data_IF_429245857271
#
_entry.id   IF_429245857271
#
_cell.length_a   1.000
_cell.length_b   1.000
_cell.length_c   1.000
_cell.angle_alpha   90.00
_cell.angle_beta   90.00
_cell.angle_gamma   90.00
#
_symmetry.space_group_name_H-M   'P 1'
#
loop_
_entity.id
_entity.type
_entity.pdbx_description
1 polymer ?
#
# COMPACT_ATOMS: atom_id res chain seq x y z
N UNK A 1 -3.77 9.66 46.83
CA UNK A 1 -3.93 10.64 45.73
C UNK A 1 -3.80 9.83 44.05
N UNK A 2 -4.62 10.51 43.36
CA UNK A 2 -4.69 10.08 41.88
C UNK A 2 -3.70 10.67 41.30
N UNK A 3 -2.38 10.07 40.99
CA UNK A 3 -1.15 10.22 40.13
C UNK A 3 -1.58 11.21 39.08
N UNK A 4 -1.89 12.39 38.94
CA UNK A 4 -1.60 13.10 38.02
C UNK A 4 -0.80 13.67 36.79
N UNK A 5 -0.47 12.58 36.05
CA UNK A 5 1.03 12.72 34.76
C UNK A 5 1.41 14.63 34.92
N UNK A 6 2.31 14.85 34.89
CA UNK A 6 2.67 16.17 35.08
C UNK A 6 2.02 16.64 33.18
N UNK A 7 2.39 18.57 33.31
CA UNK A 7 2.12 18.51 32.00
C UNK A 7 2.86 18.86 30.95
N UNK A 8 4.31 18.32 31.45
CA UNK A 8 5.39 17.69 30.71
C UNK A 8 5.60 16.19 29.88
N UNK A 9 4.87 15.39 30.96
CA UNK A 9 4.68 14.07 30.68
C UNK A 9 3.56 14.06 29.39
N UNK A 10 2.51 14.62 29.53
CA UNK A 10 1.44 14.63 28.50
C UNK A 10 1.49 15.15 27.21
N UNK A 11 2.52 16.34 26.92
CA UNK A 11 2.97 16.54 25.94
C UNK A 11 4.01 15.84 25.30
N UNK A 12 4.91 15.59 26.04
CA UNK A 12 5.99 14.40 25.31
C UNK A 12 5.29 13.36 25.09
N UNK A 13 4.16 12.58 25.42
CA UNK A 13 3.50 11.66 25.00
C UNK A 13 2.97 11.91 23.76
N UNK A 14 2.08 13.07 23.69
CA UNK A 14 1.46 13.33 22.96
C UNK A 14 2.23 13.52 21.23
N UNK A 15 3.60 13.84 21.50
CA UNK A 15 4.60 14.48 20.36
C UNK A 15 4.88 13.06 19.83
N UNK A 16 5.51 12.08 20.49
CA UNK A 16 6.03 10.61 20.36
C UNK A 16 4.93 9.83 19.59
N UNK A 17 3.56 9.74 19.88
CA UNK A 17 2.34 9.26 19.41
C UNK A 17 1.99 9.59 17.96
N UNK A 18 2.28 11.26 18.03
CA UNK A 18 2.46 11.90 16.42
C UNK A 18 3.52 11.32 15.58
N UNK A 19 5.00 11.56 16.01
CA UNK A 19 6.37 11.05 15.34
C UNK A 19 5.72 9.74 15.36
N UNK A 20 5.31 8.80 15.91
CA UNK A 20 5.62 7.16 15.43
C UNK A 20 4.54 6.64 14.33
N UNK A 21 3.02 7.79 14.37
CA UNK A 21 2.33 7.67 13.35
C UNK A 21 2.70 8.34 12.14
N UNK A 22 3.81 9.61 12.18
CA UNK A 22 4.29 9.96 10.65
C UNK A 22 5.50 8.48 10.04
N UNK A 23 5.83 8.19 10.97
CA UNK A 23 6.90 6.81 11.21
C UNK A 23 5.90 6.21 10.32
N UNK A 24 4.95 5.85 10.14
CA UNK A 24 4.05 4.01 9.79
C UNK A 24 3.64 4.56 8.49
N UNK A 25 3.61 6.24 7.83
CA UNK A 25 3.19 6.85 7.08
C UNK A 25 4.11 6.44 6.01
N UNK A 26 5.38 6.94 6.42
CA UNK A 26 6.59 7.09 5.52
C UNK A 26 7.13 5.32 5.29
N UNK A 27 6.77 4.77 5.95
CA UNK A 27 7.37 2.91 6.37
C UNK A 27 6.38 2.79 5.38
N UNK A 28 4.80 2.59 5.43
CA UNK A 28 3.90 2.55 3.58
C UNK A 28 4.69 3.07 2.37
N UNK A 29 4.74 4.01 2.39
CA UNK A 29 5.28 4.86 1.26
C UNK A 29 6.59 4.29 0.40
N UNK A 30 7.76 3.75 1.44
CA UNK A 30 8.66 3.47 1.31
C UNK A 30 8.40 1.77 0.71
N UNK A 31 7.74 0.95 1.44
CA UNK A 31 7.28 0.04 0.74
C UNK A 31 6.87 -0.20 -0.33
N UNK A 32 5.84 0.76 -0.65
CA UNK A 32 5.36 0.98 -2.66
C UNK A 32 6.09 1.14 -3.01
N UNK A 33 7.66 2.07 -3.08
CA UNK A 33 9.02 2.18 -3.62
C UNK A 33 9.62 0.95 -3.65
N UNK A 34 9.64 0.27 -2.56
CA UNK A 34 10.14 -1.55 -2.90
C UNK A 34 9.27 -2.35 -3.98
N UNK A 35 8.06 -2.07 -3.81
CA UNK A 35 6.91 -2.72 -4.43
C UNK A 35 7.20 -2.32 -6.50
N UNK A 36 7.40 -1.48 -6.46
CA UNK A 36 7.80 -0.43 -7.54
C UNK A 36 9.23 -1.29 -8.76
N UNK A 37 10.31 -0.84 -7.66
CA UNK A 37 11.54 -1.80 -7.75
C UNK A 37 11.82 -3.12 -7.86
N UNK A 38 10.45 -4.35 -7.06
CA UNK A 38 10.86 -5.53 -7.18
C UNK A 38 10.30 -5.61 -8.20
N UNK A 39 8.70 -5.58 -8.93
CA UNK A 39 8.83 -5.94 -10.61
C UNK A 39 9.17 -5.82 -11.30
N UNK A 40 10.37 -5.13 -12.09
CA UNK A 40 11.46 -5.19 -13.13
C UNK A 40 12.81 -6.38 -12.10
N UNK A 41 12.83 -6.05 -11.21
CA UNK A 41 13.71 -7.11 -10.70
C UNK A 41 12.84 -8.93 -10.70
N UNK A 42 11.99 -8.77 -10.55
CA UNK A 42 11.44 -10.35 -11.17
C UNK A 42 11.03 -10.35 -12.08
N UNK A 43 10.81 -9.74 -13.25
CA UNK A 43 10.58 -10.08 -14.62
C UNK A 43 12.34 -10.19 -15.29
N UNK A 44 13.26 -9.49 -14.37
CA UNK A 44 14.42 -9.72 -15.30
C UNK A 44 15.36 -11.15 -14.70
N UNK A 45 14.62 -11.89 -13.94
CA UNK A 45 15.05 -13.19 -13.61
C UNK A 45 16.40 -13.28 -12.81
N UNK A 46 16.89 -11.67 -12.49
CA UNK A 46 18.19 -11.79 -11.32
C UNK A 46 17.60 -12.72 -10.12
N UNK A 47 18.33 -13.43 -9.73
CA UNK A 47 17.99 -13.84 -8.32
C UNK A 47 19.32 -13.65 -7.65
N UNK A 48 18.35 -11.87 -6.95
CA UNK A 48 19.72 -11.50 -6.16
C UNK A 48 19.20 -11.43 -4.85
N UNK A 49 20.41 -12.03 -3.31
CA UNK A 49 20.07 -12.30 -2.22
C UNK A 49 19.31 -11.68 -1.54
N UNK A 50 19.20 -10.01 -2.00
CA UNK A 50 17.98 -9.26 -1.10
C UNK A 50 16.66 -9.16 -1.61
N UNK A 51 16.48 -10.03 -2.74
CA UNK A 51 14.96 -10.25 -3.15
C UNK A 51 14.23 -10.51 -1.84
N UNK A 52 14.47 -11.52 -1.02
CA UNK A 52 13.76 -12.17 0.26
C UNK A 52 13.26 -10.92 1.41
N UNK A 53 13.99 -10.23 1.86
CA UNK A 53 14.01 -9.28 2.58
C UNK A 53 13.10 -7.93 2.29
N UNK A 54 12.89 -7.86 0.67
CA UNK A 54 12.53 -6.69 0.31
C UNK A 54 10.87 -7.08 -0.08
N UNK A 55 10.63 -8.46 -0.19
CA UNK A 55 9.51 -9.13 0.10
C UNK A 55 8.61 -9.10 1.28
N UNK A 56 9.38 -9.64 2.25
CA UNK A 56 9.08 -9.63 3.39
C UNK A 56 9.23 -8.25 3.97
N UNK A 57 9.51 -7.34 3.88
CA UNK A 57 9.32 -6.01 4.14
C UNK A 57 8.51 -5.27 3.40
N UNK A 58 7.75 -5.64 2.64
CA UNK A 58 6.39 -5.12 1.47
C UNK A 58 5.71 -5.70 2.41
N UNK A 59 5.30 -7.15 2.58
CA UNK A 59 4.16 -7.75 3.11
C UNK A 59 3.97 -7.31 4.35
N UNK A 60 4.77 -7.21 5.08
CA UNK A 60 4.86 -6.59 6.67
C UNK A 60 4.05 -5.54 6.94
N UNK A 61 4.27 -4.74 5.28
CA UNK A 61 4.27 -3.44 5.67
C UNK A 61 2.46 -3.14 5.52
N UNK A 62 2.28 -4.39 4.49
CA UNK A 62 0.35 -4.88 4.55
C UNK A 62 0.00 -5.10 5.29
N UNK A 63 0.33 -6.10 6.14
CA UNK A 63 -0.32 -6.97 7.36
C UNK A 63 0.06 -5.21 8.70
N UNK A 64 0.98 -4.70 8.65
CA UNK A 64 0.93 -3.46 9.49
C UNK A 64 -0.10 -2.33 9.55
N UNK A 65 -0.41 -1.98 7.82
CA UNK A 65 -1.45 -1.18 7.11
C UNK A 65 -2.78 -1.90 7.84
N UNK A 66 -3.25 -3.36 7.72
CA UNK A 66 -3.94 -3.98 8.14
C UNK A 66 -4.57 -3.92 9.49
N UNK A 67 -3.72 -4.21 10.56
CA UNK A 67 -3.58 -4.40 12.33
C UNK A 67 -3.87 -2.89 12.48
N UNK A 68 -3.07 -1.48 12.30
CA UNK A 68 -3.20 -0.71 12.85
C UNK A 68 -3.60 0.72 12.16
N UNK A 69 -4.82 0.28 11.06
CA UNK A 69 -5.26 1.29 10.52
C UNK A 69 -6.54 0.99 11.13
N UNK A 70 -7.10 0.53 11.84
CA UNK A 70 -7.78 0.47 13.32
C UNK A 70 -7.50 1.44 14.62
N UNK A 71 -6.15 2.21 14.08
CA UNK A 71 -5.80 2.77 15.85
C UNK A 71 -5.81 4.36 15.72
N UNK A 72 -5.93 4.92 14.15
CA UNK A 72 -5.38 5.83 13.57
C UNK A 72 -6.62 6.01 12.43
N UNK A 73 -7.59 7.20 12.49
CA UNK A 73 -8.20 7.59 11.78
C UNK A 73 -7.95 8.13 9.94
N UNK A 74 -6.56 9.08 10.18
CA UNK A 74 -6.15 9.35 9.22
C UNK A 74 -5.70 7.96 8.32
N UNK A 75 -5.12 7.65 8.78
CA UNK A 75 -4.24 6.64 8.37
C UNK A 75 -5.05 5.34 7.83
N UNK A 76 -6.22 5.03 8.54
CA UNK A 76 -7.21 4.11 8.26
C UNK A 76 -8.07 4.85 6.68
N UNK A 77 -7.80 6.44 6.49
CA UNK A 77 -8.57 6.61 5.60
C UNK A 77 -8.14 6.56 3.99
N UNK A 78 -6.36 7.02 4.55
CA UNK A 78 -5.56 6.22 3.65
C UNK A 78 -5.25 4.70 2.97
N UNK A 79 -5.71 4.36 4.27
CA UNK A 79 -5.58 2.32 3.65
C UNK A 79 -6.46 2.37 3.30
N UNK A 80 -7.87 2.58 2.93
CA UNK A 80 -9.09 2.52 2.78
C UNK A 80 -9.26 2.43 1.47
N UNK A 81 -8.31 3.55 0.63
CA UNK A 81 -8.42 3.92 -0.44
C UNK A 81 -7.32 3.26 -1.15
N UNK A 82 -6.43 2.93 -0.65
CA UNK A 82 -5.49 1.72 -1.17
C UNK A 82 -6.10 0.36 -1.35
N UNK A 83 -6.93 -0.13 -0.01
CA UNK A 83 -8.03 -1.61 -0.69
C UNK A 83 -8.74 -1.20 -1.30
N UNK A 84 -9.07 -0.05 -1.63
CA UNK A 84 -10.06 -0.38 -2.96
C UNK A 84 -9.60 -0.02 -4.10
N UNK A 85 -9.12 0.38 -4.48
CA UNK A 85 -8.01 0.35 -5.59
C UNK A 85 -7.46 -1.17 -5.62
N UNK A 86 -6.79 -1.64 -5.09
CA UNK A 86 -6.51 -3.34 -5.11
C UNK A 86 -7.74 -3.85 -5.22
N UNK A 87 -8.58 -3.86 -4.72
CA UNK A 87 -10.08 -4.39 -4.73
C UNK A 87 -10.49 -4.69 -6.36
N UNK A 88 -10.59 -3.13 -6.07
CA UNK A 88 -11.44 -2.87 -7.71
C UNK A 88 -10.29 -3.42 -8.99
N UNK A 89 -8.82 -3.69 -9.09
CA UNK A 89 -7.89 -4.05 -9.83
C UNK A 89 -8.12 -5.86 -9.66
N UNK A 90 -8.07 -6.27 -8.47
CA UNK A 90 -8.47 -7.62 -8.25
C UNK A 90 -9.54 -8.22 -9.21
N UNK A 91 -10.93 -7.50 -9.07
CA UNK A 91 -12.13 -7.49 -9.76
C UNK A 91 -12.45 -7.78 -11.39
N UNK A 92 -11.15 -6.12 -11.38
CA UNK A 92 -11.06 -6.58 -12.83
C UNK A 92 -9.83 -7.82 -13.78
N UNK A 93 -9.11 -8.59 -12.85
CA UNK A 93 -8.52 -9.40 -13.14
C UNK A 93 -9.29 -10.55 -13.30
N UNK A 94 -9.76 -10.79 -12.06
CA UNK A 94 -10.85 -12.10 -12.16
C UNK A 94 -11.86 -12.05 -13.16
N UNK A 95 -12.04 -10.78 -13.87
CA UNK A 95 -13.27 -10.56 -14.81
C UNK A 95 -12.46 -11.06 -15.98
N UNK A 96 -11.17 -10.74 -16.25
CA UNK A 96 -10.52 -10.87 -17.64
C UNK A 96 -9.77 -12.43 -17.29
N UNK A 97 -9.73 -13.49 -15.93
CA UNK A 97 -9.23 -14.19 -16.17
C UNK A 97 -10.87 -15.05 -16.29
N UNK A 98 -11.97 -14.80 -15.99
CA UNK A 98 -13.54 -15.21 -16.65
C UNK A 98 -13.14 -15.49 -17.97
N UNK A 99 -13.33 -14.66 -18.52
CA UNK A 99 -13.50 -14.25 -20.04
C UNK A 99 -12.56 -15.10 -20.80
N UNK A 100 -11.18 -14.77 -20.36
CA UNK A 100 -9.73 -15.76 -20.81
C UNK A 100 -10.59 -17.65 -20.83
N UNK A 101 -10.75 -17.75 -20.02
CA UNK A 101 -11.53 -18.90 -19.79
C UNK A 101 -12.48 -20.03 -20.79
N UNK A 102 -13.42 -18.88 -21.21
CA UNK A 102 -14.38 -18.81 -22.22
C UNK A 102 -14.47 -19.14 -23.46
N UNK A 103 -13.28 -18.26 -23.73
CA UNK A 103 -13.08 -17.52 -25.33
C UNK A 103 -11.79 -17.18 -25.64
N UNK A 104 -10.98 -17.79 -25.27
CA UNK A 104 -9.44 -16.81 -25.69
C UNK A 104 -8.88 -16.11 -26.17
N UNK A 105 -9.55 -15.44 -25.73
CA UNK A 105 -9.13 -14.13 -26.49
C UNK A 105 -8.44 -12.75 -25.79
N UNK A 106 -7.78 -13.40 -24.88
CA UNK A 106 -6.92 -12.52 -23.89
C UNK A 106 -5.69 -11.95 -24.40
N UNK A 107 -5.07 -13.14 -25.45
CA UNK A 107 -4.04 -13.20 -25.95
C UNK A 107 -3.96 -12.18 -26.49
N UNK A 108 -4.84 -11.86 -27.45
CA UNK A 108 -4.62 -10.97 -28.40
C UNK A 108 -5.47 -9.26 -27.96
N UNK A 109 -5.72 -9.36 -26.69
CA UNK A 109 -7.03 -8.33 -26.46
C UNK A 109 -6.01 -7.20 -25.28
N UNK A 110 -5.27 -7.88 -24.47
CA UNK A 110 -3.98 -7.41 -23.38
C UNK A 110 -2.76 -8.12 -23.53
N UNK A 111 -1.97 -7.43 -23.87
CA UNK A 111 -0.45 -7.99 -23.96
C UNK A 111 -0.02 -8.51 -22.47
N UNK A 112 1.11 -9.64 -22.13
CA UNK A 112 1.60 -9.65 -21.16
C UNK A 112 0.36 -10.58 -19.78
N UNK A 113 -0.69 -10.50 -20.02
CA UNK A 113 -1.67 -10.91 -19.54
C UNK A 113 -1.65 -12.37 -18.89
N UNK A 114 -0.82 -13.36 -20.07
CA UNK A 114 -0.90 -14.48 -19.77
C UNK A 114 0.66 -14.77 -18.78
N UNK A 115 1.82 -13.77 -18.86
CA UNK A 115 2.89 -13.86 -17.82
C UNK A 115 2.09 -13.24 -16.26
N UNK A 116 0.77 -12.43 -16.35
CA UNK A 116 0.07 -12.24 -14.96
C UNK A 116 -0.36 -13.38 -14.74
N UNK A 117 -1.33 -13.87 -15.66
CA UNK A 117 -2.34 -15.12 -14.96
C UNK A 117 -1.62 -16.62 -14.27
N UNK A 118 0.28 -16.54 -15.01
CA UNK A 118 0.77 -17.62 -14.91
C UNK A 118 1.69 -17.56 -13.34
N UNK A 119 1.97 -16.53 -13.07
CA UNK A 119 2.74 -15.82 -11.78
C UNK A 119 2.10 -15.01 -10.85
N UNK A 120 1.93 -15.90 -10.11
CA UNK A 120 1.67 -15.98 -8.75
C UNK A 120 1.95 -14.30 -7.82
N UNK A 121 3.40 -14.49 -8.18
CA UNK A 121 4.33 -13.43 -7.50
C UNK A 121 3.98 -12.27 -7.79
N UNK A 122 4.03 -12.38 -9.31
CA UNK A 122 3.83 -11.31 -10.23
C UNK A 122 2.47 -10.33 -10.16
N UNK A 123 1.38 -11.16 -9.95
CA UNK A 123 0.11 -11.09 -9.21
C UNK A 123 -0.10 -10.12 -8.12
N UNK A 124 0.23 -10.90 -6.59
CA UNK A 124 0.58 -10.46 -5.78
C UNK A 124 1.29 -9.08 -5.40
N UNK A 125 2.45 -8.53 -6.21
CA UNK A 125 3.10 -7.48 -6.54
C UNK A 125 2.27 -6.36 -7.35
N UNK A 126 1.39 -6.85 -8.23
CA UNK A 126 0.61 -6.01 -8.74
C UNK A 126 -0.82 -5.41 -8.22
N UNK A 127 -1.03 -6.39 -7.47
CA UNK A 127 -2.44 -6.12 -6.37
C UNK A 127 -1.65 -5.36 -5.40
N UNK A 128 -0.53 -5.68 -4.54
CA UNK A 128 0.11 -4.69 -3.82
C UNK A 128 0.56 -3.12 -4.24
N UNK A 129 0.97 -2.91 -5.75
CA UNK A 129 1.51 -1.77 -6.24
C UNK A 129 -0.06 -1.01 -6.25
N UNK A 130 -1.14 -1.41 -6.64
CA UNK A 130 -2.48 -0.82 -7.13
C UNK A 130 -3.13 -0.44 -5.46
N UNK A 131 -2.81 -1.34 -4.26
CA UNK A 131 -2.89 -0.33 -3.22
C UNK A 131 -2.02 0.81 -2.32
N UNK A 132 -0.27 0.51 -2.97
CA UNK A 132 0.25 1.44 -2.24
C UNK A 132 0.01 2.88 -3.14
N UNK A 133 -0.21 2.60 -4.89
CA UNK A 133 -0.44 3.72 -5.38
C UNK A 133 -1.82 4.54 -5.46
N UNK A 134 -3.04 3.76 -4.42
CA UNK A 134 -4.16 4.37 -4.08
C UNK A 134 -3.56 5.01 -3.27
N UNK A 135 -2.98 4.53 -1.84
CA UNK A 135 -2.23 4.97 -1.07
C UNK A 135 -1.65 6.25 -0.83
N UNK A 136 -1.06 6.02 -1.79
CA UNK A 136 0.40 7.55 -2.13
C UNK A 136 -0.52 8.41 -2.85
N UNK A 137 -1.54 8.11 -3.73
CA UNK A 137 -2.52 9.40 -4.22
C UNK A 137 -2.99 9.79 -3.01
N UNK A 138 -4.07 9.43 -2.18
CA UNK A 138 -4.53 9.85 -1.11
C UNK A 138 -3.67 10.76 -0.38
N UNK A 139 -2.47 10.19 0.00
CA UNK A 139 -1.73 10.83 0.96
C UNK A 139 -1.24 11.87 0.26
N UNK A 140 -0.60 12.27 -1.06
CA UNK A 140 -0.35 12.93 -2.03
C UNK A 140 -1.28 14.49 -2.46
N UNK A 141 -2.77 13.98 -2.11
CA UNK A 141 -4.09 14.73 -2.65
C UNK A 141 -4.21 15.55 -1.04
N UNK A 142 -4.23 14.96 0.05
CA UNK A 142 -4.30 15.40 1.02
C UNK A 142 -3.46 16.43 1.44
N UNK A 143 -2.02 16.76 0.54
CA UNK A 143 -0.80 17.45 0.92
C UNK A 143 -0.68 18.30 -0.20
N UNK A 144 -1.42 18.11 -1.14
CA UNK A 144 -1.56 18.95 -2.07
C UNK A 144 -2.32 20.45 -2.11
N UNK A 145 -2.20 21.61 -2.26
CA UNK A 145 -2.42 22.83 -1.81
C UNK A 145 -3.59 23.27 -2.73
N UNK A 146 -4.49 22.14 -3.24
CA UNK A 146 -5.34 22.23 -4.31
C UNK A 146 -6.91 21.85 -3.72
N UNK A 147 -7.13 21.39 -2.18
CA UNK A 147 -8.17 21.28 -1.48
C UNK A 147 -7.84 22.55 -0.29
N UNK A 148 -8.49 23.38 -0.20
CA UNK A 148 -8.36 24.69 0.61
C UNK A 148 -9.60 23.86 1.73
N UNK A 149 -8.96 23.69 3.16
CA UNK A 149 -9.35 23.94 4.17
C UNK A 149 -8.61 24.32 4.98
N UNK A 150 -8.57 25.67 4.99
CA UNK A 150 -7.82 26.19 6.59
C UNK A 150 -8.63 25.98 7.66
N UNK A 151 -8.75 25.01 7.94
CA UNK A 151 -9.17 25.17 9.57
C UNK A 151 -8.46 24.06 10.53
N UNK A 152 -7.65 25.07 11.41
CA UNK A 152 -7.11 24.42 12.23
C UNK A 152 -6.01 24.38 13.07
N UNK A 153 -5.52 25.62 12.84
CA UNK A 153 -4.44 26.02 14.32
C UNK A 153 -5.33 26.05 15.37
#
# INVERSE_FOLDING_TARGET
MPYEPSTGYRIDHERNQREHRERLYWLTLASGAVNVLAIPLHLSGANIAFMGPLFGGMCGSLIVAGMKGNTDGYYRSLVGTGLSWMAFGLGVVMLLLWIDSNTSLMDRLIAGFDVLASDSLLLALGLGLLFHAGYAFAYLRDRLPFGGDNDGL
#
